data_IF_179598577380
#
_entry.id   IF_179598577380
#
_cell.length_a   1.000
_cell.length_b   1.000
_cell.length_c   1.000
_cell.angle_alpha   90.00
_cell.angle_beta   90.00
_cell.angle_gamma   90.00
#
_symmetry.space_group_name_H-M   'P 1'
#
loop_
_entity.id
_entity.type
_entity.pdbx_description
1 polymer ?
#
# COMPACT_ATOMS: atom_id res chain seq x y z
N UNK A 1 26.53 3.59 -11.83
CA UNK A 1 26.79 3.91 -13.27
C UNK A 1 25.96 5.43 -13.69
N UNK A 2 26.67 6.20 -13.45
CA UNK A 2 26.42 7.54 -13.54
C UNK A 2 25.43 7.56 -14.75
N UNK A 3 25.22 6.84 -15.68
CA UNK A 3 24.51 6.81 -16.58
C UNK A 3 22.73 6.36 -16.45
N UNK A 4 23.01 5.46 -15.42
CA UNK A 4 21.66 4.72 -14.70
C UNK A 4 21.23 5.94 -14.19
N UNK A 5 21.42 6.30 -13.21
CA UNK A 5 20.64 6.83 -12.49
C UNK A 5 20.54 8.22 -12.98
N UNK A 6 20.57 9.05 -13.84
CA UNK A 6 19.93 10.11 -15.23
C UNK A 6 19.29 9.37 -15.82
N UNK A 7 19.19 8.19 -16.43
CA UNK A 7 18.02 7.72 -17.33
C UNK A 7 16.82 7.21 -16.49
N UNK A 8 16.82 6.90 -15.40
CA UNK A 8 16.16 6.61 -14.00
C UNK A 8 15.25 7.60 -13.99
N UNK A 9 15.79 8.51 -13.72
CA UNK A 9 15.24 9.73 -12.76
C UNK A 9 14.15 10.22 -14.22
N UNK A 10 14.68 10.18 -15.77
CA UNK A 10 13.87 10.13 -16.76
C UNK A 10 12.91 9.91 -17.55
N UNK A 11 13.20 8.43 -16.93
CA UNK A 11 12.37 7.08 -17.55
C UNK A 11 11.57 6.17 -17.03
N UNK A 12 11.90 6.56 -15.67
CA UNK A 12 11.06 5.91 -14.46
C UNK A 12 10.27 4.74 -14.64
N UNK A 13 11.05 3.67 -15.54
CA UNK A 13 10.62 2.50 -15.36
C UNK A 13 11.30 0.93 -15.01
N UNK A 14 10.87 0.81 -13.53
CA UNK A 14 11.22 -0.07 -12.24
C UNK A 14 10.71 -1.25 -12.44
N UNK A 15 11.05 -2.48 -12.10
CA UNK A 15 10.57 -3.52 -11.87
C UNK A 15 10.28 -3.87 -10.44
N UNK A 16 9.72 -4.55 -9.63
CA UNK A 16 10.09 -4.75 -8.31
C UNK A 16 9.72 -6.31 -8.41
N UNK A 17 10.96 -7.49 -8.35
CA UNK A 17 9.97 -8.63 -8.42
C UNK A 17 10.07 -8.94 -6.92
N UNK A 18 8.77 -9.92 -6.54
CA UNK A 18 8.59 -10.82 -5.40
C UNK A 18 7.79 -9.96 -4.63
N UNK A 19 7.19 -9.43 -4.76
CA UNK A 19 6.52 -8.32 -3.44
C UNK A 19 5.45 -9.34 -3.05
N UNK A 20 5.23 -10.66 -3.30
CA UNK A 20 4.53 -11.47 -2.18
C UNK A 20 4.98 -11.87 -1.00
N UNK A 21 6.43 -11.58 -0.97
CA UNK A 21 7.57 -12.32 -0.07
C UNK A 21 7.92 -11.33 0.74
N UNK A 22 7.69 -9.77 0.56
CA UNK A 22 8.08 -8.53 0.47
C UNK A 22 6.91 -8.35 1.85
N UNK A 23 7.37 -8.59 3.40
CA UNK A 23 6.51 -8.06 4.15
C UNK A 23 6.46 -6.73 4.77
N UNK A 24 5.60 -6.07 5.12
CA UNK A 24 5.21 -4.85 5.59
C UNK A 24 5.44 -4.58 6.90
N UNK A 25 4.30 -5.25 7.41
CA UNK A 25 4.08 -5.75 8.49
C UNK A 25 4.03 -7.80 8.97
N UNK A 26 4.15 -8.35 10.08
CA UNK A 26 4.05 -9.37 10.48
C UNK A 26 2.76 -10.03 9.63
N UNK A 27 3.03 -10.80 8.68
CA UNK A 27 1.77 -11.52 7.96
C UNK A 27 1.53 -10.58 6.93
N UNK A 28 1.38 -9.60 6.62
CA UNK A 28 1.15 -8.55 5.61
C UNK A 28 2.26 -8.18 4.36
N UNK A 29 1.52 -8.70 3.05
CA UNK A 29 2.86 -8.60 2.20
C UNK A 29 2.58 -7.58 1.64
N UNK A 30 3.51 -7.12 0.53
CA UNK A 30 3.15 -5.97 -0.57
C UNK A 30 2.58 -5.76 -1.45
N UNK A 31 2.85 -7.36 -2.11
CA UNK A 31 1.39 -8.14 -3.20
C UNK A 31 0.02 -8.08 -2.94
N UNK A 32 -0.14 -7.99 -1.50
CA UNK A 32 -1.72 -8.12 -0.97
C UNK A 32 -2.41 -7.20 -0.67
N UNK A 33 -1.32 -5.58 -0.71
CA UNK A 33 -2.04 -4.44 -1.16
C UNK A 33 -2.60 -3.73 -2.01
N UNK A 34 -4.02 -3.44 -2.06
CA UNK A 34 -3.71 -2.77 -2.76
C UNK A 34 -3.93 -0.99 -2.69
N UNK A 35 -3.61 0.10 -3.48
CA UNK A 35 -3.87 1.15 -3.14
C UNK A 35 -4.11 2.34 -4.26
N UNK A 36 -5.56 2.80 -3.74
CA UNK A 36 -6.18 3.45 -4.75
C UNK A 36 -6.58 4.71 -4.26
N UNK A 37 -6.54 5.69 -5.27
CA UNK A 37 -6.96 7.15 -4.97
C UNK A 37 -8.46 7.66 -5.55
N UNK A 38 -8.90 8.24 -3.75
CA UNK A 38 -10.39 8.04 -3.91
C UNK A 38 -10.48 9.81 -4.13
N UNK A 39 -9.92 10.28 -3.74
CA UNK A 39 -10.11 11.59 -3.82
C UNK A 39 -8.70 12.64 -3.95
N UNK A 40 -8.68 13.98 -4.18
CA UNK A 40 -7.60 14.73 -4.50
C UNK A 40 -6.13 14.33 -3.51
N UNK A 41 -5.24 13.74 -3.69
CA UNK A 41 -4.60 13.37 -2.55
C UNK A 41 -4.83 12.59 -1.62
N UNK A 42 -5.76 12.01 -1.26
CA UNK A 42 -6.80 10.88 -0.59
C UNK A 42 -6.08 9.54 -1.38
N UNK A 43 -5.98 8.50 -0.57
CA UNK A 43 -5.43 6.86 -0.55
C UNK A 43 -6.19 6.23 0.01
N UNK A 44 -7.09 5.46 -0.30
CA UNK A 44 -7.07 3.82 0.21
C UNK A 44 -6.24 3.12 -0.03
N UNK A 45 -6.15 2.07 0.99
CA UNK A 45 -5.18 0.91 1.33
C UNK A 45 -5.89 0.31 1.78
N UNK A 46 -6.00 -1.32 1.12
CA UNK A 46 -7.10 -2.25 1.34
C UNK A 46 -6.21 -3.44 0.93
N UNK A 47 -6.35 -4.48 1.43
CA UNK A 47 -6.31 -5.93 1.19
C UNK A 47 -6.55 -6.16 -0.15
N UNK A 48 -6.26 -6.52 -0.84
CA UNK A 48 -6.18 -7.24 -2.62
C UNK A 48 -6.48 -8.73 -2.34
N UNK A 49 -6.03 -9.63 -1.38
CA UNK A 49 -6.13 -11.00 -1.33
C UNK A 49 -7.63 -11.07 -0.27
N UNK A 50 -8.62 -11.55 -0.97
CA UNK A 50 -9.53 -12.17 -0.19
C UNK A 50 -9.42 -13.06 0.98
N UNK A 51 -8.47 -14.19 0.84
CA UNK A 51 -8.36 -14.83 1.88
C UNK A 51 -7.53 -14.43 3.25
N UNK A 52 -7.00 -13.06 2.55
CA UNK A 52 -6.51 -12.60 3.91
C UNK A 52 -6.42 -11.27 4.14
N UNK A 53 -7.69 -11.09 4.45
CA UNK A 53 -7.64 -9.55 4.62
C UNK A 53 -7.57 -8.83 5.88
N UNK A 54 -7.15 -7.40 6.00
CA UNK A 54 -6.86 -6.61 6.76
C UNK A 54 -7.41 -7.05 7.90
N UNK A 55 -7.53 -7.55 8.74
CA UNK A 55 -7.39 -7.00 10.65
C UNK A 55 -7.35 -5.70 10.82
N UNK A 56 -7.84 -5.00 12.04
CA UNK A 56 -7.65 -3.77 13.11
C UNK A 56 -6.05 -3.74 13.10
N UNK A 57 -5.63 -5.04 13.80
CA UNK A 57 -4.10 -4.87 13.78
C UNK A 57 -3.38 -4.82 12.86
N UNK A 58 -3.50 -5.72 11.84
CA UNK A 58 -2.79 -5.75 10.58
C UNK A 58 -2.32 -4.42 9.88
N UNK A 59 -3.49 -3.66 9.61
CA UNK A 59 -3.83 -2.14 9.12
C UNK A 59 -3.48 -1.27 10.05
N UNK A 60 -3.18 -1.26 11.11
CA UNK A 60 -2.39 -0.52 12.14
C UNK A 60 -1.04 -0.30 11.96
N UNK A 61 -0.51 -1.65 11.69
CA UNK A 61 0.65 -2.46 11.65
C UNK A 61 1.64 -1.82 10.30
N UNK A 62 0.36 -1.86 9.22
CA UNK A 62 0.80 -1.16 7.72
C UNK A 62 1.02 -0.01 7.99
N UNK A 63 -0.21 1.10 8.62
CA UNK A 63 -0.16 2.81 8.56
C UNK A 63 1.04 2.94 9.60
N UNK A 64 1.66 1.98 10.81
CA UNK A 64 2.66 2.72 11.46
C UNK A 64 4.11 2.47 10.43
N UNK A 65 4.17 1.20 9.38
CA UNK A 65 5.16 0.94 8.29
C UNK A 65 4.90 2.63 7.51
N UNK A 66 3.72 2.43 7.28
CA UNK A 66 4.38 4.11 6.36
C UNK A 66 4.44 4.85 7.13
N UNK A 67 3.82 5.30 8.06
CA UNK A 67 4.64 6.19 8.77
C UNK A 67 5.68 6.93 9.32
N UNK A 68 6.40 5.53 9.69
CA UNK A 68 7.95 5.37 9.63
C UNK A 68 8.70 5.98 8.54
N UNK A 69 8.12 5.62 7.09
CA UNK A 69 9.04 6.07 5.99
C UNK A 69 8.63 7.56 5.34
N UNK A 70 7.36 8.67 6.10
CA UNK A 70 7.68 9.76 6.29
C UNK A 70 6.60 9.93 4.67
N UNK A 71 5.53 8.73 4.65
CA UNK A 71 5.02 8.93 2.87
C UNK A 71 4.08 9.36 2.55
N UNK A 72 3.16 10.16 4.11
CA UNK A 72 2.13 10.76 4.40
C UNK A 72 1.97 11.39 5.43
N UNK A 73 1.26 13.18 5.07
CA UNK A 73 1.63 13.82 6.41
C UNK A 73 -0.10 13.21 7.55
N UNK A 74 -0.63 12.55 6.71
CA UNK A 74 -2.25 11.97 7.37
C UNK A 74 -2.35 10.38 7.15
N UNK A 75 -2.61 9.99 8.57
CA UNK A 75 -3.08 8.65 8.07
C UNK A 75 -4.47 7.75 9.32
N UNK A 76 -5.21 7.49 8.57
CA UNK A 76 -6.39 7.30 9.59
C UNK A 76 -6.58 5.82 8.99
N UNK A 77 -7.00 4.82 10.28
CA UNK A 77 -7.83 3.61 9.96
C UNK A 77 -9.19 3.23 10.52
N UNK A 78 -9.78 3.13 9.75
CA UNK A 78 -10.77 2.82 9.40
C UNK A 78 -11.49 1.16 9.56
N UNK A 79 -12.67 0.96 9.71
CA UNK A 79 -12.83 -0.31 8.75
C UNK A 79 -13.65 -0.08 7.23
N UNK A 80 -13.06 -0.90 6.75
CA UNK A 80 -13.84 -0.62 5.04
C UNK A 80 -15.93 -0.32 5.39
N UNK A 81 -15.86 0.53 4.68
CA UNK A 81 -17.36 0.55 4.54
C UNK A 81 -17.72 -0.48 3.67
N UNK A 82 -18.68 -1.70 3.73
CA UNK A 82 -19.40 -2.30 2.27
C UNK A 82 -19.96 -1.62 1.54
N UNK A 83 -19.38 -1.95 0.27
CA UNK A 83 -20.22 -1.12 -0.72
C UNK A 83 -21.37 -1.80 -0.43
N UNK A 84 -22.80 -1.28 0.25
CA UNK A 84 -24.07 -1.27 0.22
C UNK A 84 -24.45 -1.46 -0.97
N UNK A 85 -23.86 -2.81 -1.76
CA UNK A 85 -25.10 -2.60 -2.90
C UNK A 85 -26.48 -2.84 -2.95
N UNK A 86 -27.41 -1.84 -2.59
CA UNK A 86 -28.70 -1.16 -3.27
C UNK A 86 -29.34 -2.23 -4.51
N UNK A 87 -29.94 -2.97 -3.97
CA UNK A 87 -30.53 -3.90 -5.13
C UNK A 87 -31.37 -2.93 -5.16
#
# INVERSE_FOLDING_TARGET
DPFIEDWVEQHGNFKIHNMDDIQVTSGVTLGSLGVVCIDDRVFEIASVDPDHPLTEHKAKGVAEALRRQDMFDEINVEPREEELTAE
#
